data_IF_113674346655
#
_entry.id   IF_113674346655
#
_cell.length_a   1.000
_cell.length_b   1.000
_cell.length_c   1.000
_cell.angle_alpha   90.00
_cell.angle_beta   90.00
_cell.angle_gamma   90.00
#
_symmetry.space_group_name_H-M   'P 1'
#
loop_
_entity.id
_entity.type
_entity.pdbx_description
1 polymer ?
#
# COMPACT_ATOMS: atom_id res chain seq x y z
N UNK A 1 -18.68 14.55 15.32
CA UNK A 1 -18.31 13.61 15.49
C UNK A 1 -16.97 13.47 15.59
N UNK A 2 -16.22 13.19 17.05
CA UNK A 2 -14.72 13.54 17.77
C UNK A 2 -14.25 12.46 16.63
N UNK A 3 -12.82 13.00 16.27
CA UNK A 3 -11.76 12.22 15.40
C UNK A 3 -11.76 10.65 15.56
N UNK A 4 -11.35 10.71 17.03
CA UNK A 4 -11.29 8.79 17.59
C UNK A 4 -12.83 8.05 17.26
N UNK A 5 -13.69 8.66 17.26
CA UNK A 5 -15.26 7.65 17.39
C UNK A 5 -15.61 7.39 15.72
N UNK A 6 -15.05 8.30 14.75
CA UNK A 6 -14.56 7.88 12.97
C UNK A 6 -13.53 7.14 13.08
N UNK A 7 -12.53 7.12 13.85
CA UNK A 7 -11.38 5.64 13.33
C UNK A 7 -12.12 4.69 14.03
N UNK A 8 -12.57 4.55 15.11
CA UNK A 8 -13.07 3.78 16.15
C UNK A 8 -13.77 2.52 15.06
N UNK A 9 -15.05 3.53 14.55
CA UNK A 9 -16.22 3.20 13.63
C UNK A 9 -15.78 2.65 12.30
N UNK A 10 -14.79 2.74 11.72
CA UNK A 10 -14.14 2.79 10.42
C UNK A 10 -13.23 1.22 10.67
N UNK A 11 -12.20 1.18 11.31
CA UNK A 11 -11.56 0.05 12.10
C UNK A 11 -12.75 -1.37 12.81
N UNK A 12 -13.72 -1.21 13.21
CA UNK A 12 -15.02 -1.85 13.50
C UNK A 12 -15.29 -2.39 12.52
N UNK A 13 -15.87 -1.83 12.01
CA UNK A 13 -16.23 -2.30 9.67
C UNK A 13 -14.97 -3.18 9.89
N UNK A 14 -13.96 -2.79 9.11
CA UNK A 14 -12.86 -3.62 8.84
C UNK A 14 -12.82 -4.73 9.59
N UNK A 15 -12.78 -4.89 10.69
CA UNK A 15 -12.70 -6.02 11.90
C UNK A 15 -13.49 -7.73 11.30
N UNK A 16 -14.99 -6.69 11.42
CA UNK A 16 -15.99 -7.39 10.75
C UNK A 16 -15.68 -7.77 9.35
N UNK A 17 -15.42 -7.13 8.30
CA UNK A 17 -15.14 -7.72 7.24
C UNK A 17 -13.93 -8.52 7.22
N UNK A 18 -12.98 -8.51 7.82
CA UNK A 18 -11.89 -9.20 7.79
C UNK A 18 -12.46 -10.75 7.75
N UNK A 19 -12.86 -10.74 8.89
CA UNK A 19 -13.56 -12.57 8.92
C UNK A 19 -14.15 -13.09 8.12
N UNK A 20 -15.28 -12.19 7.17
CA UNK A 20 -15.81 -12.72 5.73
C UNK A 20 -14.71 -13.15 4.85
N UNK A 21 -13.34 -11.72 4.56
CA UNK A 21 -13.20 -11.67 3.56
C UNK A 21 -12.12 -12.98 3.88
N UNK A 22 -11.18 -13.15 4.68
CA UNK A 22 -10.63 -14.45 5.45
C UNK A 22 -10.76 -15.88 5.08
N UNK A 23 -12.46 -15.82 4.36
CA UNK A 23 -13.10 -17.57 3.89
C UNK A 23 -13.54 -17.18 2.77
N UNK A 24 -13.20 -15.94 1.85
CA UNK A 24 -13.56 -16.37 0.52
C UNK A 24 -12.70 -16.68 -0.31
N UNK A 25 -13.07 -17.57 -1.60
CA UNK A 25 -12.44 -18.19 -2.40
C UNK A 25 -11.34 -17.51 -2.82
N UNK A 26 -10.22 -17.56 -3.80
CA UNK A 26 -9.28 -17.33 -4.79
C UNK A 26 -10.01 -16.76 -6.14
N UNK A 27 -10.62 -17.23 -6.36
CA UNK A 27 -12.14 -16.96 -7.43
C UNK A 27 -12.52 -15.41 -6.96
N UNK A 28 -13.61 -15.35 -5.99
CA UNK A 28 -14.21 -14.72 -6.06
C UNK A 28 -13.27 -13.12 -5.40
N UNK A 29 -11.94 -13.52 -4.54
CA UNK A 29 -11.01 -12.27 -4.62
C UNK A 29 -10.20 -12.02 -5.78
N UNK A 30 -10.20 -12.73 -6.70
CA UNK A 30 -9.89 -12.36 -7.78
C UNK A 30 -10.74 -11.33 -9.14
N UNK A 31 -12.28 -12.07 -8.94
CA UNK A 31 -12.88 -11.45 -9.56
C UNK A 31 -13.01 -10.37 -8.97
N UNK A 32 -13.27 -9.76 -7.87
CA UNK A 32 -13.08 -8.59 -7.57
C UNK A 32 -12.19 -7.34 -7.66
N UNK A 33 -10.99 -8.16 -7.71
CA UNK A 33 -9.81 -7.07 -8.24
C UNK A 33 -9.86 -6.92 -9.55
N UNK A 34 -10.32 -7.99 -10.54
CA UNK A 34 -11.05 -7.43 -12.11
C UNK A 34 -12.09 -6.62 -12.05
N UNK A 35 -12.68 -7.08 -11.36
CA UNK A 35 -13.74 -5.60 -11.36
C UNK A 35 -13.36 -4.42 -10.69
N UNK A 36 -12.95 -4.03 -9.76
CA UNK A 36 -11.93 -2.98 -9.43
C UNK A 36 -11.13 -1.90 -10.58
N UNK A 37 -10.69 -3.23 -11.50
CA UNK A 37 -9.78 -2.43 -12.36
C UNK A 37 -10.91 -1.72 -13.64
N UNK A 38 -11.79 -2.88 -13.66
CA UNK A 38 -12.58 -2.27 -14.64
C UNK A 38 -13.32 -0.73 -14.16
N UNK A 39 -13.88 -0.72 -13.11
CA UNK A 39 -14.31 0.13 -12.34
C UNK A 39 -13.57 1.25 -12.64
N UNK A 40 -12.34 1.33 -12.20
CA UNK A 40 -11.62 2.99 -12.39
C UNK A 40 -11.55 3.37 -13.63
N UNK A 41 -11.26 2.13 -14.53
CA UNK A 41 -10.90 2.81 -15.93
C UNK A 41 -12.38 3.20 -16.57
N UNK A 42 -13.61 2.74 -16.57
CA UNK A 42 -15.24 3.07 -16.50
C UNK A 42 -15.49 4.53 -16.33
N UNK A 43 -14.82 4.74 -14.25
CA UNK A 43 -15.19 5.81 -13.60
C UNK A 43 -13.93 6.69 -14.21
N UNK A 44 -12.98 7.02 -14.76
CA UNK A 44 -11.82 7.36 -14.82
C UNK A 44 -12.40 9.10 -15.21
N UNK A 45 -13.16 9.88 -15.38
CA UNK A 45 -13.58 10.84 -16.12
C UNK A 45 -13.86 11.67 -14.29
N UNK A 46 -14.62 10.76 -13.93
CA UNK A 46 -15.16 11.55 -12.54
C UNK A 46 -14.55 11.39 -11.32
N UNK A 47 -12.69 10.21 -11.42
CA UNK A 47 -11.58 10.36 -11.42
C UNK A 47 -10.94 11.58 -11.19
N UNK A 48 -10.97 12.09 -12.41
CA UNK A 48 -10.19 13.32 -13.14
C UNK A 48 -10.51 14.50 -12.20
N UNK A 49 -12.22 14.55 -12.83
CA UNK A 49 -12.98 15.72 -11.82
C UNK A 49 -12.46 15.86 -10.48
N UNK A 50 -12.58 14.64 -9.89
CA UNK A 50 -12.53 15.23 -8.22
C UNK A 50 -10.49 15.24 -8.07
N UNK A 51 -9.91 14.64 -8.70
CA UNK A 51 -8.61 15.12 -8.46
C UNK A 51 -8.18 16.21 -8.79
N UNK A 52 -8.90 17.19 -9.57
CA UNK A 52 -9.18 18.66 -10.25
C UNK A 52 -9.08 19.16 -9.05
N UNK A 53 -9.66 18.91 -7.80
CA UNK A 53 -10.57 20.18 -6.79
C UNK A 53 -9.05 19.94 -5.88
N UNK A 54 -8.53 18.53 -5.66
CA UNK A 54 -7.33 18.32 -4.83
C UNK A 54 -6.42 18.98 -5.64
N UNK A 55 -5.75 19.08 -7.14
CA UNK A 55 -4.79 19.41 -7.27
C UNK A 55 -5.12 21.60 -7.32
N UNK A 56 -6.29 21.83 -7.32
CA UNK A 56 -6.54 23.22 -7.33
C UNK A 56 -6.22 23.69 -5.48
N UNK A 57 -7.11 22.89 -4.77
CA UNK A 57 -6.41 23.05 -3.26
C UNK A 57 -4.86 23.03 -3.07
N UNK A 58 -4.49 22.37 -3.75
CA UNK A 58 -2.93 21.45 -3.95
C UNK A 58 -2.21 22.92 -4.12
N UNK A 59 -2.54 23.52 -5.16
CA UNK A 59 -1.91 24.82 -5.90
C UNK A 59 -2.41 26.41 -4.58
N UNK A 60 -3.59 26.59 -4.33
CA UNK A 60 -4.05 27.48 -2.89
C UNK A 60 -2.85 27.30 -1.74
N UNK A 61 -2.72 26.15 -1.19
CA UNK A 61 -2.12 25.53 -0.23
C UNK A 61 -0.39 25.88 -0.05
N UNK A 62 0.10 25.97 -1.61
CA UNK A 62 1.48 26.59 -2.40
C UNK A 62 2.17 24.76 -2.02
N UNK A 63 1.90 23.92 -2.72
CA UNK A 63 2.27 22.72 -2.56
C UNK A 63 3.39 22.66 -3.88
N UNK A 64 4.48 22.15 -3.48
CA UNK A 64 5.24 22.01 -5.03
C UNK A 64 5.14 21.33 -6.19
N UNK A 65 5.75 21.34 -7.21
CA UNK A 65 5.65 20.99 -8.04
C UNK A 65 5.86 19.39 -8.06
N UNK A 66 6.57 19.34 -7.78
CA UNK A 66 7.03 17.53 -7.49
C UNK A 66 5.91 17.04 -6.70
N UNK A 67 5.17 17.88 -5.72
CA UNK A 67 4.30 16.98 -4.39
C UNK A 67 2.75 17.24 -5.34
N UNK A 68 2.59 18.31 -6.32
CA UNK A 68 1.59 18.47 -7.41
C UNK A 68 1.27 17.29 -8.47
N UNK A 69 2.56 16.81 -8.52
CA UNK A 69 3.20 16.10 -9.68
C UNK A 69 3.01 14.31 -9.09
N UNK A 70 3.20 14.45 -7.70
CA UNK A 70 2.78 13.38 -7.05
C UNK A 70 1.02 12.55 -7.04
N UNK A 71 0.43 14.23 -7.01
CA UNK A 71 -0.93 14.04 -6.33
C UNK A 71 -1.22 13.81 -8.13
N UNK A 72 -1.44 14.40 -9.05
CA UNK A 72 -1.94 14.15 -10.15
C UNK A 72 -2.29 13.34 -10.53
N UNK A 73 -3.61 12.82 -11.22
CA UNK A 73 -4.15 11.72 -12.00
C UNK A 73 -4.64 11.95 -13.12
N UNK A 74 -3.82 11.27 -14.07
CA UNK A 74 -4.35 11.48 -15.37
C UNK A 74 -4.43 9.72 -16.08
N UNK A 75 -5.10 10.00 -17.32
CA UNK A 75 -5.48 8.45 -17.74
C UNK A 75 -4.36 7.30 -17.90
N UNK A 76 -2.92 7.57 -18.38
CA UNK A 76 -1.65 6.67 -17.72
C UNK A 76 -2.09 6.14 -16.35
N UNK A 77 -1.86 7.12 -15.01
CA UNK A 77 -1.83 6.53 -13.98
C UNK A 77 -3.24 5.96 -13.38
N UNK A 78 -4.37 6.18 -13.75
CA UNK A 78 -5.58 5.82 -13.39
C UNK A 78 -5.37 4.54 -14.10
N UNK A 79 -5.01 4.07 -15.65
CA UNK A 79 -4.56 2.78 -15.98
C UNK A 79 -3.49 2.17 -15.88
N UNK A 80 -2.86 2.88 -15.08
CA UNK A 80 -1.48 2.16 -14.29
C UNK A 80 -2.23 1.41 -12.93
N UNK A 81 -3.45 2.28 -11.85
CA UNK A 81 -3.53 1.64 -10.93
C UNK A 81 -4.72 0.21 -11.34
N UNK A 82 -5.26 0.43 -12.50
CA UNK A 82 -6.41 -0.86 -13.20
C UNK A 82 -5.33 -1.97 -13.53
N UNK A 83 -4.23 -1.50 -14.17
CA UNK A 83 -3.35 -2.63 -14.60
C UNK A 83 -2.59 -3.19 -13.13
N UNK A 84 -2.31 -2.54 -12.05
CA UNK A 84 -1.85 -2.86 -10.64
C UNK A 84 -2.55 -4.29 -10.54
N UNK A 85 -3.94 -3.46 -10.42
CA UNK A 85 -5.00 -4.70 -9.82
C UNK A 85 -4.98 -6.00 -10.29
N UNK A 86 -4.68 -5.65 -12.07
CA UNK A 86 -4.79 -6.94 -12.57
C UNK A 86 -3.89 -7.70 -12.47
N UNK A 87 -2.54 -7.29 -12.31
CA UNK A 87 -1.34 -7.62 -12.18
C UNK A 87 -1.21 -8.71 -10.79
N UNK A 88 -1.94 -7.99 -8.95
CA UNK A 88 -2.21 -8.67 -8.02
C UNK A 88 -3.12 -9.88 -8.41
N UNK A 89 -4.42 -9.83 -8.86
CA UNK A 89 -5.04 -10.70 -9.22
C UNK A 89 -4.97 -11.89 -9.93
N UNK A 90 -3.46 -11.97 -10.74
CA UNK A 90 -2.70 -12.85 -11.41
C UNK A 90 -1.99 -13.73 -10.40
N UNK A 91 -1.34 -12.73 -9.41
CA UNK A 91 -0.46 -13.50 -8.33
C UNK A 91 -0.99 -14.86 -7.96
N UNK A 92 -0.50 -15.88 -7.56
CA UNK A 92 -0.84 -16.88 -6.40
C UNK A 92 -1.33 -16.41 -5.14
N UNK A 93 -2.94 -16.92 -4.80
CA UNK A 93 -3.15 -16.91 -3.26
C UNK A 93 -2.54 -17.38 -2.62
N UNK A 94 -1.78 -16.58 -1.32
CA UNK A 94 -0.86 -16.98 -0.47
C UNK A 94 -2.04 -17.72 0.55
N UNK A 95 -3.32 -17.46 0.90
CA UNK A 95 -4.30 -18.17 1.85
C UNK A 95 -4.96 -19.21 1.55
N UNK A 96 -4.80 -19.85 2.82
CA UNK A 96 -4.50 -21.32 2.67
C UNK A 96 -3.73 -22.62 2.11
N UNK A 97 -2.56 -21.80 1.72
CA UNK A 97 -1.26 -22.45 1.73
C UNK A 97 -0.46 -23.54 2.83
N UNK A 98 -0.54 -25.08 2.95
CA UNK A 98 0.04 -25.78 3.75
C UNK A 98 1.40 -25.59 3.52
N UNK A 99 2.33 -24.86 4.52
CA UNK A 99 3.89 -24.89 4.58
C UNK A 99 4.53 -25.87 4.87
N UNK A 100 3.90 -26.59 5.84
CA UNK A 100 4.51 -27.53 5.66
C UNK A 100 3.98 -28.68 6.67
N UNK A 101 3.61 -30.21 6.65
CA UNK A 101 2.97 -31.39 6.99
C UNK A 101 3.45 -32.19 7.29
N UNK A 102 2.96 -32.83 9.15
CA UNK A 102 4.55 -34.09 9.31
C UNK A 102 3.51 -34.58 10.39
N UNK A 103 3.79 -36.16 10.40
CA UNK A 103 3.10 -36.99 11.08
C UNK A 103 3.77 -37.27 12.24
N UNK A 104 3.28 -36.92 13.96
CA UNK A 104 4.12 -37.66 15.21
C UNK A 104 4.21 -39.16 15.42
N UNK A 105 5.27 -38.80 16.40
CA UNK A 105 5.10 -40.83 16.47
C UNK A 105 3.74 -41.14 17.29
N UNK A 106 3.24 -40.39 18.10
CA UNK A 106 1.86 -40.74 18.57
C UNK A 106 0.45 -40.85 17.31
N UNK A 107 0.82 -40.40 15.99
CA UNK A 107 -0.18 -40.63 14.97
C UNK A 107 -0.91 -39.49 14.67
N UNK A 108 -0.49 -38.28 15.45
CA UNK A 108 -1.11 -36.90 15.07
C UNK A 108 -0.70 -36.17 13.98
N UNK A 109 -1.58 -35.59 13.21
CA UNK A 109 -1.01 -34.85 11.92
C UNK A 109 -0.91 -33.46 12.40
N UNK A 110 -0.09 -32.81 12.12
CA UNK A 110 0.33 -31.25 12.18
C UNK A 110 0.51 -30.34 11.14
N UNK A 111 -0.05 -29.86 10.30
CA UNK A 111 -0.03 -28.67 9.71
C UNK A 111 0.18 -27.36 9.68
N UNK A 112 1.13 -26.43 9.40
CA UNK A 112 1.45 -25.33 9.29
C UNK A 112 1.03 -24.71 8.12
N UNK A 113 0.01 -23.80 8.32
CA UNK A 113 -0.91 -22.75 6.99
C UNK A 113 -0.88 -21.60 7.38
N UNK A 114 -0.73 -21.00 6.11
CA UNK A 114 -0.89 -19.44 5.90
C UNK A 114 -2.39 -19.11 5.79
N UNK A 115 -2.39 -17.80 6.93
CA UNK A 115 -4.14 -17.41 6.92
C UNK A 115 -3.28 -15.68 7.10
N UNK A 116 -4.80 -15.14 6.58
CA UNK A 116 -4.40 -13.58 6.90
C UNK A 116 -4.31 -12.89 8.19
N UNK A 117 -3.21 -11.63 8.42
CA UNK A 117 -3.14 -11.15 9.08
C UNK A 117 -4.70 -10.55 10.03
N UNK A 118 -5.63 -9.94 9.28
CA UNK A 118 -6.61 -9.91 9.82
C UNK A 118 -6.99 -8.42 8.87
N UNK A 119 -6.79 -7.17 9.98
CA UNK A 119 -6.94 -5.93 9.16
C UNK A 119 -5.59 -5.04 9.32
N UNK A 120 -5.59 -4.24 8.03
CA UNK A 120 -4.11 -3.28 7.80
C UNK A 120 -4.11 -2.16 7.26
N UNK A 121 -3.64 -1.39 8.32
CA UNK A 121 -3.62 0.32 8.08
C UNK A 121 -3.15 0.25 7.38
N UNK A 122 -2.93 1.61 6.78
CA UNK A 122 -1.98 2.22 5.36
C UNK A 122 -2.31 3.51 5.34
N UNK A 123 -1.17 4.20 6.01
CA UNK A 123 -1.12 5.77 6.18
C UNK A 123 -0.11 6.08 5.36
N UNK A 124 -0.74 6.99 4.05
CA UNK A 124 0.53 7.40 2.84
C UNK A 124 -0.32 8.73 2.81
N UNK A 125 0.69 9.68 2.28
CA UNK A 125 0.75 10.92 1.30
C UNK A 125 0.03 10.94 0.32
N UNK A 126 0.41 11.91 -0.46
CA UNK A 126 -0.12 12.70 -1.52
C UNK A 126 0.44 11.70 -2.84
N UNK A 127 -0.76 10.77 -2.43
CA UNK A 127 -0.31 9.54 -3.85
C UNK A 127 -1.62 8.40 -3.75
N UNK A 128 -2.84 9.41 -4.98
CA UNK A 128 -3.81 8.44 -4.40
C UNK A 128 -3.92 7.22 -5.49
N UNK A 129 -3.00 7.18 -5.62
CA UNK A 129 -2.84 5.56 -6.71
C UNK A 129 -2.69 4.45 -5.82
N UNK A 130 -2.05 4.71 -4.15
CA UNK A 130 -1.88 3.88 -3.26
C UNK A 130 -3.12 3.89 -2.47
N UNK A 131 -4.11 4.09 -2.54
CA UNK A 131 -5.47 3.73 -2.44
C UNK A 131 -5.65 2.23 -2.99
N UNK A 132 -5.53 2.16 -4.44
CA UNK A 132 -5.42 1.60 -5.37
C UNK A 132 -5.01 0.29 -4.95
N UNK A 133 -3.60 0.17 -4.69
CA UNK A 133 -2.08 -0.19 -4.68
C UNK A 133 -2.33 -1.00 -4.09
N UNK A 134 -2.79 -0.44 -2.48
CA UNK A 134 -2.62 -0.98 -1.24
C UNK A 134 -4.00 -2.36 -1.02
N UNK A 135 -4.71 -1.68 -1.34
CA UNK A 135 -6.34 -2.25 -1.31
C UNK A 135 -6.28 -3.75 -2.25
N UNK A 136 -5.90 -3.41 -3.34
CA UNK A 136 -5.45 -4.74 -3.92
C UNK A 136 -4.93 -5.90 -3.49
N UNK A 137 -3.61 -5.38 -3.02
CA UNK A 137 -2.93 -6.47 -2.16
C UNK A 137 -3.86 -7.19 -0.90
N UNK A 138 -3.84 -5.88 -0.23
CA UNK A 138 -5.19 -6.45 0.74
C UNK A 138 -6.17 -7.48 0.51
N UNK A 139 -7.01 -6.96 -0.28
CA UNK A 139 -8.14 -8.18 -0.75
C UNK A 139 -7.30 -9.53 -1.30
N UNK A 140 -6.50 -9.57 -2.28
CA UNK A 140 -5.83 -10.95 -2.66
C UNK A 140 -5.56 -11.58 -1.40
N UNK A 141 -4.96 -11.15 -0.62
CA UNK A 141 -4.53 -11.98 1.07
C UNK A 141 -5.10 -11.50 1.70
N UNK A 142 -6.37 -11.50 1.65
CA UNK A 142 -7.75 -11.49 2.80
C UNK A 142 -7.84 -10.62 3.73
N UNK A 143 -6.98 -9.85 3.83
CA UNK A 143 -6.79 -8.69 4.47
C UNK A 143 -7.74 -7.52 4.51
N UNK A 144 -8.06 -7.27 4.91
CA UNK A 144 -9.05 -5.89 5.33
C UNK A 144 -8.31 -4.69 5.54
N UNK A 145 -9.04 -3.60 4.65
CA UNK A 145 -7.76 -2.61 4.90
C UNK A 145 -8.35 -1.05 5.19
N UNK A 146 -7.88 0.10 6.62
CA UNK A 146 -8.03 0.92 6.66
C UNK A 146 -7.06 1.60 6.18
N UNK A 147 -7.77 2.36 5.23
CA UNK A 147 -6.90 3.88 4.62
C UNK A 147 -6.75 5.21 4.97
N UNK A 148 -5.33 5.58 6.00
CA UNK A 148 -5.41 7.10 5.81
C UNK A 148 -4.36 7.59 4.66
N UNK A 149 -4.99 8.41 3.86
CA UNK A 149 -4.49 9.13 2.64
C UNK A 149 -3.87 10.81 3.45
N UNK A 150 -3.32 11.22 2.66
CA UNK A 150 -2.49 13.06 2.59
C UNK A 150 -3.84 13.53 2.72
N UNK A 151 -4.32 14.50 3.75
CA UNK A 151 -5.60 15.34 3.45
C UNK A 151 -5.39 16.57 2.05
N UNK A 152 -4.77 16.12 1.54
CA UNK A 152 -4.58 17.03 0.10
C UNK A 152 -4.79 15.89 -1.11
N UNK A 153 -5.22 14.62 -0.66
CA UNK A 153 -5.94 13.83 -1.85
C UNK A 153 -6.97 13.07 -1.59
N UNK A 154 -8.31 14.51 -0.48
CA UNK A 154 -8.61 13.23 -0.08
C UNK A 154 -10.31 13.45 -1.29
N UNK A 155 -9.91 13.62 -1.89
CA UNK A 155 -11.37 14.12 -3.02
C UNK A 155 -11.29 12.42 -4.13
N UNK A 156 -10.05 12.81 -4.25
CA UNK A 156 -9.11 11.71 -4.90
C UNK A 156 -9.62 10.51 -4.16
N UNK A 157 -8.84 10.06 -3.08
CA UNK A 157 -9.34 9.26 -2.26
C UNK A 157 -10.32 8.46 -2.14
N UNK A 158 -11.45 9.38 -1.61
CA UNK A 158 -12.65 9.60 -1.21
C UNK A 158 -13.82 8.30 -2.67
N UNK A 159 -13.55 9.03 -3.75
CA UNK A 159 -14.08 8.54 -5.38
C UNK A 159 -13.28 7.35 -5.46
N UNK A 160 -11.95 7.15 -4.94
CA UNK A 160 -11.07 5.84 -5.69
C UNK A 160 -11.96 4.78 -4.36
N UNK A 161 -11.50 4.83 -3.00
CA UNK A 161 -12.05 4.07 -2.22
C UNK A 161 -13.75 3.71 -2.49
N UNK A 162 -14.46 4.67 -2.90
CA UNK A 162 -15.83 4.31 -3.07
C UNK A 162 -16.13 3.51 -4.52
N UNK A 163 -15.14 3.84 -5.49
CA UNK A 163 -15.43 3.02 -6.78
C UNK A 163 -14.64 1.10 -6.08
N UNK A 164 -13.34 1.46 -5.29
CA UNK A 164 -13.39 0.32 -5.09
C UNK A 164 -14.25 -0.67 -4.08
N UNK A 165 -14.94 -0.08 -3.38
CA UNK A 165 -16.41 -0.55 -2.16
C UNK A 165 -17.36 -1.24 -3.45
N UNK A 166 -17.38 -0.24 -4.45
CA UNK A 166 -17.99 -0.68 -5.20
C UNK A 166 -18.74 -2.22 -6.32
N UNK A 167 -17.18 -2.33 -6.52
CA UNK A 167 -16.46 -3.33 -6.95
C UNK A 167 -16.56 -4.80 -6.29
N UNK A 168 -16.01 -4.35 -4.72
CA UNK A 168 -15.90 -5.11 -4.23
C UNK A 168 -17.62 -6.08 -3.58
N UNK A 169 -18.40 -5.35 -3.52
CA UNK A 169 -19.82 -5.32 -3.55
C UNK A 169 -20.37 -6.30 -4.51
N UNK A 170 -20.78 -5.64 -5.25
CA UNK A 170 -20.63 -6.54 -7.10
C UNK A 170 -20.02 -8.06 -7.19
N UNK A 171 -18.40 -8.16 -6.19
CA UNK A 171 -18.30 -9.60 -6.77
C UNK A 171 -18.50 -10.19 -5.52
N UNK A 172 -19.19 -9.70 -4.95
CA UNK A 172 -18.80 -10.94 -2.80
C UNK A 172 -18.23 -10.69 -2.35
N UNK A 173 -16.99 -9.18 -1.82
CA UNK A 173 -16.49 -9.04 -1.34
C UNK A 173 -16.85 -7.80 -0.27
N UNK A 174 -17.33 -8.00 0.95
CA UNK A 174 -17.67 -6.63 1.94
C UNK A 174 -17.27 -5.57 1.57
N UNK A 175 -18.15 -4.75 1.31
CA UNK A 175 -17.61 -3.52 1.20
C UNK A 175 -17.12 -2.70 1.71
N UNK A 176 -17.24 -3.10 3.46
CA UNK A 176 -16.42 -2.72 4.07
C UNK A 176 -15.40 -3.04 4.65
N UNK A 177 -14.91 -3.98 3.99
CA UNK A 177 -13.16 -4.74 3.99
C UNK A 177 -11.98 -3.83 3.71
N UNK A 178 -13.15 -2.40 2.64
CA UNK A 178 -11.57 -1.76 2.04
C UNK A 178 -12.60 0.10 3.00
N UNK A 179 -11.60 0.28 4.11
CA UNK A 179 -12.42 1.72 5.27
C UNK A 179 -11.35 2.97 4.63
N UNK A 180 -11.95 4.27 4.34
CA UNK A 180 -11.30 5.12 4.00
C UNK A 180 -11.13 6.06 5.38
N UNK A 181 -10.30 6.54 6.10
CA UNK A 181 -10.75 7.75 7.43
C UNK A 181 -10.84 8.70 6.63
N UNK A 182 -11.57 9.62 6.43
CA UNK A 182 -12.42 10.58 5.28
C UNK A 182 -11.84 11.89 6.29
N UNK A 183 -11.87 12.19 7.56
CA UNK A 183 -11.35 13.13 8.38
C UNK A 183 -9.68 13.73 8.04
N UNK A 184 -9.48 15.00 7.96
CA UNK A 184 -8.29 15.87 7.13
C UNK A 184 -7.84 15.98 9.02
N UNK A 185 -8.31 15.73 10.05
CA UNK A 185 -7.89 15.41 11.61
C UNK A 185 -6.21 14.92 11.65
N UNK A 186 -5.18 15.17 11.90
CA UNK A 186 -4.18 14.69 11.99
C UNK A 186 -4.10 14.03 13.33
N UNK A 187 -5.26 14.10 14.28
CA UNK A 187 -4.87 12.87 15.86
C UNK A 187 -5.81 11.72 14.93
N UNK A 188 -6.92 11.70 13.87
CA UNK A 188 -7.03 10.82 13.51
C UNK A 188 -5.79 9.81 13.36
N UNK A 189 -4.72 9.70 12.83
CA UNK A 189 -3.82 8.97 12.73
C UNK A 189 -3.44 8.90 14.04
N UNK A 190 -2.80 9.34 14.99
CA UNK A 190 -2.69 9.08 16.69
C UNK A 190 -3.35 7.95 17.15
N UNK A 191 -4.96 8.65 17.03
CA UNK A 191 -5.61 7.04 17.45
C UNK A 191 -5.96 6.34 16.58
N UNK A 192 -5.64 6.33 15.37
CA UNK A 192 -5.63 4.71 14.30
C UNK A 192 -4.32 3.84 15.15
N UNK A 193 -3.42 4.68 15.25
CA UNK A 193 -2.12 3.76 15.92
C UNK A 193 -2.16 3.10 17.35
N UNK A 194 -3.43 3.50 17.73
CA UNK A 194 -3.72 2.87 18.96
C UNK A 194 -4.96 1.87 19.31
N UNK A 195 -5.05 1.53 17.81
CA UNK A 195 -6.35 0.41 17.68
C UNK A 195 -6.10 -1.06 17.69
N UNK A 196 -5.01 -1.30 18.27
CA UNK A 196 -3.98 -2.55 18.67
C UNK A 196 -5.02 -3.87 18.72
N UNK A 197 -6.80 -3.70 19.32
CA UNK A 197 -7.26 -4.71 19.41
C UNK A 197 -8.13 -4.81 18.23
N UNK A 198 -8.19 -3.80 17.04
CA UNK A 198 -8.81 -4.18 16.03
C UNK A 198 -7.75 -4.17 14.70
N UNK A 199 -6.79 -3.44 14.67
CA UNK A 199 -5.74 -2.88 13.79
C UNK A 199 -4.91 -4.18 14.24
N UNK A 200 -3.97 -5.20 13.08
CA UNK A 200 -3.31 -5.98 13.38
C UNK A 200 -2.01 -5.60 12.45
N UNK A 201 -2.07 -4.67 11.73
CA UNK A 201 -0.35 -3.97 11.30
C UNK A 201 -0.78 -2.95 10.51
N UNK A 202 0.25 -2.04 10.88
CA UNK A 202 0.67 -0.50 10.18
C UNK A 202 1.46 -0.44 9.05
N UNK A 203 1.30 -0.06 8.01
CA UNK A 203 2.09 0.54 6.66
C UNK A 203 2.42 1.76 6.44
N UNK A 204 2.87 2.43 6.74
CA UNK A 204 3.61 3.73 6.62
C UNK A 204 4.02 3.76 5.20
N UNK A 205 3.30 4.42 4.54
CA UNK A 205 3.99 5.20 2.83
C UNK A 205 4.30 6.56 2.66
N UNK A 206 5.27 6.97 2.71
CA UNK A 206 5.73 8.73 3.02
C UNK A 206 6.92 8.77 3.03
N UNK A 207 7.30 10.62 3.26
CA UNK A 207 8.28 10.96 3.77
C UNK A 207 8.77 10.05 5.35
N UNK A 208 10.48 10.59 5.42
CA UNK A 208 10.57 9.57 6.51
C UNK A 208 9.65 10.52 7.84
N UNK A 209 9.85 11.45 7.52
CA UNK A 209 8.95 12.14 8.73
C UNK A 209 7.77 11.27 9.42
N UNK A 210 6.77 10.63 8.28
CA UNK A 210 5.93 9.88 8.91
C UNK A 210 5.77 8.63 8.94
N UNK A 211 7.18 8.23 8.68
CA UNK A 211 7.56 7.03 8.95
C UNK A 211 7.76 6.56 10.52
N UNK A 212 8.92 8.28 10.40
CA UNK A 212 9.04 7.88 12.03
C UNK A 212 8.00 8.30 13.10
N UNK A 213 7.15 9.60 13.16
CA UNK A 213 6.16 9.38 13.31
C UNK A 213 5.10 8.13 13.72
N UNK A 214 5.28 7.28 12.75
CA UNK A 214 4.12 6.04 12.69
C UNK A 214 5.37 5.23 13.52
N UNK A 215 6.14 5.02 13.64
CA UNK A 215 6.99 4.05 14.44
C UNK A 215 6.96 3.84 15.93
N UNK A 216 7.54 5.48 16.03
CA UNK A 216 7.31 6.01 17.93
C UNK A 216 6.29 5.98 18.00
N UNK A 217 5.03 6.15 17.41
CA UNK A 217 3.88 6.24 18.18
C UNK A 217 2.46 5.41 17.85
N UNK A 218 3.06 4.12 17.64
CA UNK A 218 2.19 3.08 17.25
C UNK A 218 2.19 1.96 18.14
N UNK A 219 1.56 1.28 18.90
CA UNK A 219 0.77 0.06 19.46
C UNK A 219 0.82 -1.39 18.61
N UNK A 220 0.83 -0.86 17.28
CA UNK A 220 0.26 -2.19 16.60
C UNK A 220 1.88 -2.45 15.78
N UNK A 221 2.07 -3.34 15.82
CA UNK A 221 3.22 -4.32 14.56
C UNK A 221 3.25 -3.19 13.39
N UNK A 222 4.39 -2.27 13.16
CA UNK A 222 4.56 -1.61 11.88
C UNK A 222 5.39 -2.20 10.99
N UNK A 223 4.96 -2.38 9.75
CA UNK A 223 6.10 -3.00 8.10
C UNK A 223 6.96 -1.50 7.52
N UNK A 224 7.78 -1.42 7.91
CA UNK A 224 8.56 0.09 7.26
C UNK A 224 9.41 -0.31 6.65
N UNK A 225 10.92 0.72 6.19
CA UNK A 225 12.03 1.17 6.58
C UNK A 225 12.53 2.70 6.16
N UNK A 226 13.48 2.79 7.18
CA UNK A 226 13.49 4.16 6.74
C UNK A 226 14.13 4.81 5.49
N UNK A 227 15.33 5.29 5.84
CA UNK A 227 16.67 5.69 4.96
C UNK A 227 17.10 5.10 4.23
N UNK A 228 16.93 4.57 2.51
CA UNK A 228 17.89 3.23 2.11
C UNK A 228 19.06 3.99 1.78
N UNK A 229 19.76 3.95 2.30
CA UNK A 229 21.41 4.15 1.91
C UNK A 229 22.46 2.92 1.14
N UNK A 230 21.81 3.22 0.10
CA UNK A 230 22.46 2.07 -1.08
C UNK A 230 23.92 1.70 -1.14
N UNK A 231 24.88 0.57 -0.70
CA UNK A 231 26.29 0.99 -1.39
C UNK A 231 26.13 0.17 -2.92
N UNK A 232 26.83 0.66 -3.50
CA UNK A 232 27.74 -0.77 -4.24
C UNK A 232 29.26 -0.11 -4.02
N UNK A 233 29.68 -2.10 -4.41
CA UNK A 233 31.07 -2.31 -4.03
C UNK A 233 32.07 -2.93 -5.33
N UNK A 234 32.74 -2.05 -6.05
CA UNK A 234 33.29 -2.45 -7.11
C UNK A 234 34.53 -3.32 -6.51
N UNK A 235 34.64 -4.39 -6.36
CA UNK A 235 35.81 -4.95 -5.92
C UNK A 235 37.06 -5.44 -7.30
N UNK A 236 38.26 -5.64 -6.90
CA UNK A 236 39.72 -5.66 -7.63
C UNK A 236 39.48 -6.52 -8.47
N UNK A 237 38.46 -7.91 -8.25
CA UNK A 237 38.50 -8.63 -9.24
C UNK A 237 37.28 -8.60 -10.48
N UNK A 238 36.38 -7.34 -10.20
CA UNK A 238 35.34 -6.99 -11.15
C UNK A 238 35.58 -6.84 -12.06
N UNK A 239 34.80 -7.15 -13.49
CA UNK A 239 34.78 -6.37 -15.02
C UNK A 239 34.27 -5.03 -14.55
N UNK A 240 34.89 -4.20 -15.10
CA UNK A 240 35.04 -2.65 -15.24
C UNK A 240 33.66 -2.03 -15.84
N UNK A 241 33.83 -2.80 -17.13
CA UNK A 241 32.85 -2.36 -17.86
C UNK A 241 31.29 -2.88 -17.71
N UNK A 242 31.47 -3.71 -16.56
CA UNK A 242 29.58 -4.55 -15.77
C UNK A 242 30.02 -3.37 -14.49
N UNK A 243 30.93 -3.12 -14.01
CA UNK A 243 30.73 -2.15 -12.86
C UNK A 243 30.17 -0.99 -13.41
N UNK A 244 30.79 -0.49 -14.16
CA UNK A 244 30.29 0.88 -14.62
C UNK A 244 28.59 0.72 -14.98
N UNK A 245 27.92 -0.20 -15.98
CA UNK A 245 26.83 -0.35 -16.27
C UNK A 245 25.68 -0.29 -14.90
N UNK A 246 26.37 -1.20 -14.06
CA UNK A 246 25.55 -1.25 -12.37
C UNK A 246 25.49 0.03 -12.00
N UNK A 247 26.97 0.32 -11.91
CA UNK A 247 26.47 1.69 -10.66
C UNK A 247 26.33 2.52 -11.39
N UNK A 248 26.11 2.97 -12.41
CA UNK A 248 25.00 3.90 -13.40
C UNK A 248 23.82 3.59 -13.36
N UNK A 249 23.17 2.47 -13.62
CA UNK A 249 21.62 2.43 -13.44
C UNK A 249 21.38 2.62 -12.13
N UNK A 250 22.03 1.95 -11.40
CA UNK A 250 21.51 2.43 -10.25
C UNK A 250 21.33 3.64 -9.47
N UNK A 251 22.34 4.68 -9.94
CA UNK A 251 22.15 6.29 -9.57
C UNK A 251 20.96 6.72 -10.23
N UNK A 252 21.27 6.50 -11.69
CA UNK A 252 20.48 7.29 -12.75
C UNK A 252 19.12 6.97 -13.19
N UNK A 253 18.50 5.67 -13.29
CA UNK A 253 17.55 5.35 -13.35
C UNK A 253 16.13 5.96 -12.87
N UNK A 254 16.52 6.08 -11.30
CA UNK A 254 15.09 6.77 -10.40
C UNK A 254 16.01 7.54 -9.50
N UNK A 255 16.61 8.64 -9.18
CA UNK A 255 17.65 8.96 -7.82
C UNK A 255 16.64 9.52 -7.00
N UNK A 256 15.05 9.81 -7.00
CA UNK A 256 14.76 9.96 -5.91
C UNK A 256 13.94 8.39 -5.13
N UNK A 257 14.41 7.72 -5.27
CA UNK A 257 13.89 6.25 -4.77
C UNK A 257 14.37 5.50 -3.46
N UNK A 258 14.09 5.29 -2.83
CA UNK A 258 15.12 4.61 -1.32
C UNK A 258 15.98 3.84 -1.44
N UNK A 259 15.94 2.51 -3.44
CA UNK A 259 17.07 1.95 -3.58
C UNK A 259 18.20 2.39 -4.28
N UNK A 260 18.07 3.25 -5.21
CA UNK A 260 19.35 4.21 -5.83
C UNK A 260 20.53 3.97 -5.20
N UNK A 261 21.31 4.14 -5.89
CA UNK A 261 22.65 3.74 -4.86
C UNK A 261 23.26 5.45 -4.40
N UNK A 262 23.64 5.46 -2.87
CA UNK A 262 23.86 6.62 -2.19
C UNK A 262 25.86 6.44 -2.83
N UNK A 263 26.20 5.65 -2.11
CA UNK A 263 27.62 5.18 -2.23
C UNK A 263 28.11 4.31 -3.23
N UNK A 264 29.11 5.18 -3.72
CA UNK A 264 29.96 3.97 -4.77
C UNK A 264 31.51 3.52 -3.81
N UNK A 265 31.52 2.38 -3.41
CA UNK A 265 32.81 2.19 -3.00
C UNK A 265 33.55 1.30 -4.12
N UNK A 266 35.10 2.07 -4.52
CA UNK A 266 35.79 1.25 -4.93
C UNK A 266 37.30 1.11 -4.65
N UNK A 267 37.55 -0.51 -5.04
CA UNK A 267 38.87 -1.24 -4.26
C UNK A 267 40.25 -0.48 -4.85
N UNK A 268 41.38 0.48 -4.11
CA UNK A 268 41.93 0.80 -4.23
C UNK A 268 43.17 0.82 -5.88
N UNK A 269 42.93 -0.97 -5.65
CA UNK A 269 43.94 -1.37 -6.77
C UNK A 269 43.40 -1.08 -8.10
N UNK A 270 42.12 -0.69 -8.47
CA UNK A 270 40.75 -0.64 -9.45
C UNK A 270 40.79 1.08 -9.51
N UNK A 271 40.74 2.04 -8.49
CA UNK A 271 40.88 3.08 -8.50
C UNK A 271 42.02 4.24 -8.93
N UNK A 272 41.71 3.85 -10.56
CA UNK A 272 43.09 4.88 -11.04
C UNK A 272 42.30 6.21 -11.63
#
# INVERSE_FOLDING_TARGET
>A
MQAREVVLERVKKAKEASRVLARLSTEVKNRALMTMADLLERKAELIKEENAKDLECGKEKGLSSALLDRLLLDDKRIKGMADGLREVAALPDPVGEVVKMWKRPNGLQIGKLRVPLGVVAVIYESRPNVTADTAALCVKSGNAIVLRGGSEAIHSNAVIAGILQEAARESGVPAQAIQLIETTDREAVFHLLRMEEFVDLVVPRGGEGLIRFVAENSRIPVVYHYKGVCHTFVDRDADLDMAWNIAFNAKVQRPGVCNAMETLLVHRDVAK
#
